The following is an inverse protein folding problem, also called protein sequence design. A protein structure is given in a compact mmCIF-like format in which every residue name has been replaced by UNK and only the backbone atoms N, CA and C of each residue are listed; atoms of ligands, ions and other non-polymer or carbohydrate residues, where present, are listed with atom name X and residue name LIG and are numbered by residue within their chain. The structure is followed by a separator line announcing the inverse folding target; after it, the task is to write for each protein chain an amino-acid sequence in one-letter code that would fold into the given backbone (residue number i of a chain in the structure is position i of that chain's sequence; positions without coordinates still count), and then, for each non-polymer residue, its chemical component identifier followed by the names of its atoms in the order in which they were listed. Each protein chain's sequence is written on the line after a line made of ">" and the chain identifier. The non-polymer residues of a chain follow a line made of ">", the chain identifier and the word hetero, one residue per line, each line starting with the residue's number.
data_IF_585082687250
#
_entry.id   IF_585082687250
#
_cell.length_a   1.000
_cell.length_b   1.000
_cell.length_c   1.000
_cell.angle_alpha   90.00
_cell.angle_beta   90.00
_cell.angle_gamma   90.00
#
_symmetry.space_group_name_H-M   'P 1'
#
loop_
_entity.id
_entity.type
_entity.pdbx_description
1 polymer ?
#
# COMPACT_ATOMS: atom_id res chain seq x y z
N UNK A 1 4.23 -36.94 12.04
CA UNK A 1 3.93 -35.77 12.07
C UNK A 1 3.97 -34.96 12.93
N UNK A 2 3.34 -35.74 14.26
CA UNK A 2 3.05 -34.89 15.56
C UNK A 2 4.36 -34.63 16.19
N UNK A 3 5.26 -35.03 15.88
CA UNK A 3 6.92 -34.75 16.81
C UNK A 3 7.38 -33.60 15.91
N UNK A 4 7.18 -33.58 14.57
CA UNK A 4 7.26 -32.11 13.84
C UNK A 4 6.56 -31.16 14.37
N UNK A 5 5.71 -31.50 14.38
CA UNK A 5 4.36 -29.89 15.01
C UNK A 5 4.79 -29.29 16.13
N UNK A 6 5.36 -30.25 17.00
CA UNK A 6 5.69 -30.40 18.70
C UNK A 6 7.24 -29.39 18.27
N UNK A 7 8.40 -29.88 17.81
CA UNK A 7 9.29 -29.44 17.25
C UNK A 7 9.15 -28.16 17.19
N UNK A 8 8.30 -27.77 16.12
CA UNK A 8 7.97 -26.17 15.55
C UNK A 8 7.43 -25.67 16.39
N UNK A 9 6.19 -25.98 17.03
CA UNK A 9 5.59 -25.24 18.46
C UNK A 9 7.08 -24.82 19.44
N UNK A 10 7.87 -25.87 19.75
CA UNK A 10 8.72 -25.52 21.07
C UNK A 10 10.14 -24.15 19.99
N UNK A 11 10.41 -24.65 18.70
CA UNK A 11 11.27 -23.71 18.27
C UNK A 11 10.72 -22.32 18.34
N UNK A 12 9.45 -22.56 17.44
CA UNK A 12 8.49 -20.73 17.42
C UNK A 12 8.54 -20.54 19.01
N UNK A 13 8.07 -21.16 20.03
CA UNK A 13 7.66 -20.37 21.21
C UNK A 13 9.26 -19.93 22.10
N UNK A 14 10.34 -20.80 21.54
CA UNK A 14 11.66 -20.47 22.34
C UNK A 14 11.86 -18.81 21.72
N UNK A 15 11.46 -18.85 19.97
CA UNK A 15 12.22 -17.90 19.49
C UNK A 15 11.12 -16.67 19.35
N UNK A 16 10.07 -16.50 20.04
CA UNK A 16 9.11 -15.57 20.39
C UNK A 16 9.86 -15.18 22.26
N UNK A 17 9.97 -16.15 22.83
CA UNK A 17 10.30 -15.66 24.43
C UNK A 17 11.59 -15.09 24.25
N UNK A 18 13.02 -15.56 23.43
CA UNK A 18 14.23 -15.09 22.76
C UNK A 18 13.89 -13.46 22.62
N UNK A 19 12.94 -13.29 21.32
CA UNK A 19 12.61 -11.94 20.72
C UNK A 19 11.89 -10.87 21.54
N UNK A 20 11.11 -11.35 22.29
CA UNK A 20 10.38 -10.15 23.70
C UNK A 20 11.29 -10.34 24.86
N UNK A 21 12.39 -11.21 25.02
CA UNK A 21 13.11 -10.65 26.28
C UNK A 21 14.35 -9.91 24.91
N UNK A 22 14.18 -9.69 24.02
CA UNK A 22 15.65 -8.67 23.57
C UNK A 22 14.52 -7.52 23.10
N UNK A 23 13.17 -7.42 23.37
CA UNK A 23 12.42 -6.34 23.35
C UNK A 23 12.47 -5.57 24.16
N UNK A 24 12.72 -6.03 25.75
CA UNK A 24 12.08 -4.93 27.05
C UNK A 24 12.81 -4.01 27.12
N UNK A 25 14.42 -3.89 27.16
CA UNK A 25 14.95 -2.85 26.83
C UNK A 25 14.24 -1.46 25.48
N UNK A 26 13.85 -1.84 24.89
CA UNK A 26 13.63 -1.36 23.92
C UNK A 26 12.37 -0.93 23.69
N UNK A 27 10.84 -1.40 24.73
CA UNK A 27 9.45 -1.15 24.51
C UNK A 27 8.88 0.34 24.56
N UNK A 28 10.02 0.89 25.36
CA UNK A 28 9.36 2.50 25.22
C UNK A 28 9.31 3.07 23.75
N UNK A 29 10.06 2.48 23.06
CA UNK A 29 10.16 3.11 21.59
C UNK A 29 9.58 2.26 20.81
N UNK A 30 9.71 1.03 21.07
CA UNK A 30 9.14 0.03 19.94
C UNK A 30 7.42 0.05 20.14
N UNK A 31 6.70 -0.12 21.46
CA UNK A 31 5.15 -0.02 21.45
C UNK A 31 4.61 0.62 20.68
N UNK A 32 4.75 1.71 20.49
CA UNK A 32 4.12 3.16 19.41
C UNK A 32 4.01 2.60 17.96
N UNK A 33 5.21 1.62 17.98
CA UNK A 33 5.25 1.39 16.16
C UNK A 33 4.59 0.16 16.22
N UNK A 34 4.67 -0.57 17.04
CA UNK A 34 4.08 -2.38 17.17
C UNK A 34 2.31 -2.26 17.41
N UNK A 35 2.07 -1.08 18.36
CA UNK A 35 0.49 -1.15 18.19
C UNK A 35 -0.01 0.08 17.56
N UNK A 36 0.82 0.88 17.13
CA UNK A 36 0.76 2.20 16.03
C UNK A 36 0.13 1.86 14.81
N UNK A 37 1.10 1.19 14.08
CA UNK A 37 0.91 0.69 12.88
C UNK A 37 -0.73 -0.25 12.92
N UNK A 38 -1.01 -0.77 13.37
CA UNK A 38 -2.04 -2.15 13.30
C UNK A 38 -3.27 -1.12 13.85
N UNK A 39 -3.18 -0.42 14.55
CA UNK A 39 -4.20 0.40 15.19
C UNK A 39 -4.55 1.45 13.96
N UNK A 40 -3.81 2.02 13.54
CA UNK A 40 -3.84 3.08 12.75
C UNK A 40 -4.55 2.34 11.38
N UNK A 41 -4.40 1.19 10.88
CA UNK A 41 -4.68 0.44 10.08
C UNK A 41 -5.63 0.17 10.29
N UNK A 42 -6.11 -0.51 11.05
CA UNK A 42 -7.55 -1.17 11.19
C UNK A 42 -8.75 -0.14 11.94
N UNK A 43 -8.27 0.93 12.18
CA UNK A 43 -9.36 1.63 12.61
C UNK A 43 -9.66 2.89 11.03
N UNK A 44 -8.72 3.19 10.63
CA UNK A 44 -8.35 4.10 9.63
C UNK A 44 -8.04 3.50 8.44
N UNK A 45 -7.50 2.97 7.90
CA UNK A 45 -6.91 2.58 6.40
C UNK A 45 -7.99 1.44 5.99
N UNK A 46 -8.63 0.52 6.84
CA UNK A 46 -9.50 -0.56 6.44
C UNK A 46 -10.34 -0.09 6.24
N UNK A 47 -11.39 0.33 6.92
CA UNK A 47 -12.36 1.09 6.80
C UNK A 47 -12.12 2.05 5.60
N UNK A 48 -11.25 2.98 4.97
CA UNK A 48 -11.41 3.76 4.38
C UNK A 48 -11.31 2.86 3.02
N UNK A 49 -10.54 2.37 3.09
CA UNK A 49 -10.03 0.66 1.45
C UNK A 49 -11.20 0.78 1.08
N UNK A 50 -12.33 0.20 2.32
CA UNK A 50 -13.43 -0.46 2.37
C UNK A 50 -14.37 0.13 1.63
N UNK A 51 -14.52 1.48 1.84
CA UNK A 51 -15.36 2.62 1.84
C UNK A 51 -15.02 2.89 0.27
N UNK A 52 -14.26 3.13 0.01
CA UNK A 52 -13.70 3.58 -1.36
C UNK A 52 -13.85 2.12 -2.63
N UNK A 53 -13.72 0.72 -2.06
CA UNK A 53 -13.55 -0.29 -3.19
C UNK A 53 -15.46 -0.62 -3.05
N UNK A 54 -16.37 0.15 -1.65
CA UNK A 54 -17.64 0.22 -2.15
C UNK A 54 -18.19 1.22 -2.76
N UNK A 55 -17.70 2.57 -2.69
CA UNK A 55 -18.31 3.12 -3.78
C UNK A 55 -17.97 2.81 -5.29
N UNK A 56 -16.92 2.53 -5.51
CA UNK A 56 -16.39 1.98 -7.09
C UNK A 56 -17.36 0.70 -7.37
N UNK A 57 -17.21 0.03 -6.54
CA UNK A 57 -18.45 -1.53 -6.69
C UNK A 57 -19.53 -1.06 -6.91
N UNK A 58 -20.41 0.36 -6.46
CA UNK A 58 -21.76 0.56 -6.94
C UNK A 58 -21.85 1.31 -7.95
N UNK A 59 -20.28 2.07 -8.35
CA UNK A 59 -20.36 3.15 -9.62
C UNK A 59 -19.90 2.80 -10.63
N UNK A 60 -19.36 1.56 -10.54
CA UNK A 60 -18.76 0.69 -11.74
C UNK A 60 -18.74 -0.77 -12.22
N UNK A 61 -20.17 -1.07 -12.79
CA UNK A 61 -20.48 -2.42 -12.73
C UNK A 61 -19.58 -3.38 -13.65
N UNK A 62 -18.82 -3.07 -14.81
CA UNK A 62 -18.27 -3.09 -15.93
C UNK A 62 -16.76 -4.00 -14.70
N UNK A 63 -16.64 -5.09 -15.06
CA UNK A 63 -15.56 -5.61 -14.32
C UNK A 63 -14.03 -5.74 -14.67
N UNK A 64 -14.09 -5.35 -16.17
CA UNK A 64 -12.72 -4.61 -16.18
C UNK A 64 -12.54 -3.23 -16.17
N UNK A 65 -13.35 -2.70 -16.19
CA UNK A 65 -13.16 -0.84 -15.93
C UNK A 65 -12.72 -0.97 -14.56
N UNK A 66 -13.46 -1.88 -13.42
CA UNK A 66 -13.30 -1.59 -12.12
C UNK A 66 -12.09 -2.35 -11.46
N UNK A 67 -11.23 -3.59 -12.10
CA UNK A 67 -9.97 -3.80 -12.26
C UNK A 67 -9.24 -3.23 -12.52
N UNK A 68 -9.37 -2.38 -13.77
CA UNK A 68 -8.57 -1.17 -14.12
C UNK A 68 -8.41 0.01 -12.84
N UNK A 69 -9.20 0.36 -13.04
CA UNK A 69 -9.76 1.77 -11.37
C UNK A 69 -8.94 1.06 -10.50
N UNK A 70 -8.85 0.19 -9.72
CA UNK A 70 -8.52 -0.59 -8.83
C UNK A 70 -7.31 -0.09 -8.37
N UNK A 71 -6.28 -1.07 -9.94
CA UNK A 71 -5.13 -1.02 -10.31
C UNK A 71 -4.71 0.16 -10.10
N UNK A 72 -5.32 1.53 -10.63
CA UNK A 72 -5.09 2.99 -10.90
C UNK A 72 -4.99 3.39 -9.46
N UNK A 73 -5.87 3.17 -8.54
CA UNK A 73 -5.99 3.70 -6.82
C UNK A 73 -4.81 3.46 -6.01
N UNK A 74 -4.44 1.65 -6.40
CA UNK A 74 -3.68 0.87 -5.26
C UNK A 74 -2.40 1.62 -5.84
N UNK A 75 -1.73 1.56 -7.21
CA UNK A 75 -0.31 2.20 -7.39
C UNK A 75 -0.25 3.78 -6.95
N UNK A 76 -1.71 4.45 -6.89
CA UNK A 76 -1.87 5.79 -6.29
C UNK A 76 -1.63 5.97 -5.15
N UNK A 77 -2.06 5.05 -4.29
CA UNK A 77 -1.98 4.80 -2.68
C UNK A 77 -0.52 4.52 -2.54
N UNK A 78 0.03 3.43 -2.84
CA UNK A 78 1.48 3.07 -2.95
C UNK A 78 2.63 4.39 -2.96
N UNK A 79 2.39 5.45 -4.27
CA UNK A 79 3.04 6.31 -4.43
C UNK A 79 2.92 7.37 -3.23
N UNK A 80 1.36 7.60 -2.71
CA UNK A 80 1.30 8.63 -1.52
C UNK A 80 2.38 8.22 -0.62
N UNK A 81 2.19 6.52 -0.10
CA UNK A 81 2.63 6.27 1.08
C UNK A 81 4.13 6.38 1.21
N UNK A 82 4.57 6.22 -0.05
CA UNK A 82 6.04 6.71 -0.32
C UNK A 82 7.09 8.11 -0.29
N UNK A 83 5.65 8.78 -0.82
CA UNK A 83 6.14 10.48 -0.90
C UNK A 83 5.68 10.77 0.66
N UNK A 84 5.14 10.20 1.71
CA UNK A 84 4.86 10.93 2.49
C UNK A 84 6.27 11.73 3.63
N UNK A 85 7.18 11.04 3.75
CA UNK A 85 8.59 11.04 4.31
C UNK A 85 9.41 11.90 3.21
N UNK A 86 9.08 11.63 2.16
CA UNK A 86 10.12 13.02 0.86
C UNK A 86 9.35 13.95 1.31
N UNK A 87 7.93 14.22 1.59
CA UNK A 87 7.07 15.38 1.41
C UNK A 87 7.70 15.99 3.12
N UNK A 88 7.17 15.30 4.22
CA UNK A 88 7.59 16.10 5.43
C UNK A 88 8.72 15.67 6.42
N UNK A 89 9.49 15.45 5.70
CA UNK A 89 11.04 15.10 6.50
C UNK A 89 11.49 16.38 6.62
N UNK A 90 12.18 16.72 7.75
CA UNK A 90 12.92 18.14 7.75
C UNK A 90 14.34 17.78 6.90
N UNK A 91 14.93 19.13 7.09
CA UNK A 91 16.39 18.80 6.22
C UNK A 91 17.32 18.35 7.68
N UNK A 92 17.81 17.08 6.80
CA UNK A 92 19.12 16.07 8.00
C UNK A 92 20.29 16.76 7.29
N UNK A 93 20.61 16.62 6.29
CA UNK A 93 22.12 17.16 5.94
C UNK A 93 22.08 18.65 5.19
N UNK A 94 23.07 19.30 5.36
CA UNK A 94 23.50 19.78 4.32
C UNK A 94 23.33 19.87 2.56
N UNK A 95 22.93 20.98 2.47
CA UNK A 95 22.34 20.26 1.00
C UNK A 95 23.47 19.90 0.26
N UNK A 96 22.54 18.87 -0.32
CA UNK A 96 23.63 17.76 -1.35
C UNK A 96 22.99 17.85 -2.89
N UNK A 97 23.65 18.78 -3.89
CA UNK A 97 23.39 18.41 -5.01
C UNK A 97 22.73 17.57 -5.18
N UNK A 98 20.93 17.55 -5.88
CA UNK A 98 20.28 16.50 -6.87
C UNK A 98 19.52 15.80 -5.47
N UNK A 99 19.46 15.73 -4.42
CA UNK A 99 18.47 14.48 -3.56
C UNK A 99 17.72 15.83 -3.01
N UNK A 100 17.89 16.87 -1.96
CA UNK A 100 17.26 17.27 -1.55
C UNK A 100 16.46 19.06 -2.18
N UNK A 101 17.22 19.19 -3.69
CA UNK A 101 16.89 19.97 -4.39
C UNK A 101 15.45 19.53 -5.45
N UNK A 102 15.68 18.44 -5.27
CA UNK A 102 13.88 17.68 -5.79
C UNK A 102 12.65 18.39 -5.42
N UNK A 103 12.01 19.09 -6.68
CA UNK A 103 10.42 18.85 -6.52
C UNK A 103 9.48 17.64 -5.90
N UNK A 104 9.45 17.27 -4.72
CA UNK A 104 8.98 16.21 -4.83
C UNK A 104 7.29 16.52 -4.85
N UNK A 105 6.88 17.89 -4.65
CA UNK A 105 5.37 17.64 -4.96
C UNK A 105 5.11 17.37 -6.49
N UNK A 106 6.17 18.07 -7.28
CA UNK A 106 5.68 18.35 -8.65
C UNK A 106 5.62 16.51 -9.17
N UNK A 107 6.96 16.04 -8.78
CA UNK A 107 7.26 14.70 -9.22
C UNK A 107 6.43 13.19 -8.86
N UNK A 108 5.44 13.83 -7.52
CA UNK A 108 4.53 13.18 -7.16
C UNK A 108 2.99 13.64 -8.39
N UNK A 109 3.03 14.35 -8.64
CA UNK A 109 2.16 14.80 -9.32
C UNK A 109 2.27 14.44 -10.29
N UNK A 110 3.73 14.48 -11.11
CA UNK A 110 3.48 13.58 -12.50
C UNK A 110 3.49 12.48 -13.00
N UNK A 111 4.25 11.39 -11.44
CA UNK A 111 3.67 10.29 -11.26
C UNK A 111 2.56 9.78 -10.92
N UNK A 112 1.16 10.45 -10.68
CA UNK A 112 0.29 10.19 -10.69
C UNK A 112 -0.58 10.44 -11.77
N UNK A 113 0.08 11.56 -12.58
CA UNK A 113 -0.77 12.12 -13.67
C UNK A 113 -0.69 10.47 -14.98
N UNK A 114 0.58 10.38 -14.89
CA UNK A 114 1.03 9.16 -15.86
C UNK A 114 0.59 7.58 -15.18
N UNK A 115 0.33 7.83 -14.59
CA UNK A 115 -0.12 6.40 -13.94
C UNK A 115 -2.09 6.42 -14.36
N UNK A 116 -2.70 7.58 -13.99
CA UNK A 116 -4.19 7.92 -14.70
C UNK A 116 -4.41 7.85 -15.81
N UNK A 117 -3.02 8.55 -16.89
CA UNK A 117 -3.33 8.56 -18.28
C UNK A 117 -2.56 7.07 -18.86
N UNK A 118 -1.76 6.33 -17.96
CA UNK A 118 -2.10 4.87 -18.49
C UNK A 118 -3.29 4.06 -18.44
N UNK A 119 -4.19 4.00 -17.55
CA UNK A 119 -5.73 3.63 -16.67
C UNK A 119 -6.36 4.29 -17.90
N UNK A 120 -6.45 5.76 -18.16
CA UNK A 120 -7.56 6.23 -19.06
C UNK A 120 -7.47 5.46 -20.79
N UNK A 121 -6.21 5.51 -21.30
CA UNK A 121 -5.69 4.31 -22.32
C UNK A 121 -5.76 3.40 -22.55
N UNK A 122 -5.53 2.71 -21.56
CA UNK A 122 -6.70 1.10 -21.28
C UNK A 122 -7.57 1.00 -21.36
N UNK A 123 -8.43 2.02 -20.65
CA UNK A 123 -9.97 2.23 -20.52
C UNK A 123 -10.02 1.95 -22.00
N UNK A 124 -9.76 3.43 -22.75
CA UNK A 124 -10.09 3.60 -24.25
C UNK A 124 -10.40 2.59 -24.79
N UNK A 125 -9.11 1.89 -25.16
CA UNK A 125 -8.61 0.80 -26.18
C UNK A 125 -9.17 -0.37 -26.13
N UNK A 126 -9.25 -0.89 -24.30
CA UNK A 126 -10.16 -2.14 -24.22
C UNK A 126 -11.18 -2.40 -24.49
N UNK A 127 -11.98 -1.10 -25.29
CA UNK A 127 -13.32 -1.22 -25.59
C UNK A 127 -13.38 -1.56 -27.05
N UNK A 128 -12.53 -1.54 -27.94
CA UNK A 128 -12.40 -2.17 -29.27
C UNK A 128 -12.03 -3.31 -29.79
N UNK A 129 -11.87 -4.32 -28.16
CA UNK A 129 -11.22 -5.40 -28.84
C UNK A 129 -11.98 -6.66 -28.17
N UNK A 130 -13.19 -6.77 -28.23
CA UNK A 130 -14.10 -7.35 -28.20
C UNK A 130 -15.36 -7.93 -28.95
N UNK A 131 -15.20 -7.90 -30.41
CA UNK A 131 -16.45 -8.38 -31.10
C UNK A 131 -16.64 -9.68 -31.12
N UNK A 132 -17.33 -10.22 -29.50
CA UNK A 132 -17.84 -11.21 -29.54
C UNK A 132 -17.87 -12.27 -28.23
N UNK A 133 -19.12 -11.90 -27.68
CA UNK A 133 -20.43 -12.54 -26.66
C UNK A 133 -21.64 -11.92 -26.42
N UNK A 134 -22.17 -12.30 -27.44
CA UNK A 134 -23.59 -11.89 -27.98
C UNK A 134 -24.22 -13.43 -28.55
N UNK A 135 -23.64 -14.49 -27.97
CA UNK A 135 -24.92 -15.90 -28.03
C UNK A 135 -24.77 -16.31 -26.60
N UNK A 136 -25.61 -16.71 -25.86
CA UNK A 136 -26.61 -17.55 -25.29
C UNK A 136 -27.51 -17.02 -24.45
#
# INVERSE_FOLDING_TARGET
>A
MRAVRLLLLVVGAAATAYGGWLLLPQLGTTLPWLLGGPVLHDVLVAPLVGLVGLVLGRLVTDRIRRAWIAAGLLASATLLLIAVPLLWRPPSAPPNPGLPDRDYPLGLAVALAVVWAAIVIVLVFAKKGYPCQQEK
#
